data_IF_288410129151
#
_entry.id   IF_288410129151
#
_cell.length_a   1.000
_cell.length_b   1.000
_cell.length_c   1.000
_cell.angle_alpha   90.00
_cell.angle_beta   90.00
_cell.angle_gamma   90.00
#
_symmetry.space_group_name_H-M   'P 1'
#
loop_
_entity.id
_entity.type
_entity.pdbx_description
1 polymer ?
#
# COMPACT_ATOMS: atom_id res chain seq x y z
N UNK A 1 -3.65 29.35 -5.91
CA UNK A 1 -4.35 28.79 -6.79
C UNK A 1 -3.92 26.87 -6.95
N UNK A 2 -3.86 26.20 -5.96
CA UNK A 2 -3.34 24.86 -5.58
C UNK A 2 -4.58 23.41 -5.25
N UNK A 3 -5.51 24.43 -4.80
CA UNK A 3 -6.65 23.53 -4.19
C UNK A 3 -7.65 23.29 -4.97
N UNK A 4 -8.03 24.05 -6.41
CA UNK A 4 -9.42 24.57 -6.59
C UNK A 4 -9.87 22.84 -7.07
N UNK A 5 -9.22 22.05 -7.85
CA UNK A 5 -9.21 20.33 -8.15
C UNK A 5 -9.27 19.54 -7.03
N UNK A 6 -8.85 19.76 -5.81
CA UNK A 6 -8.63 18.87 -4.60
C UNK A 6 -9.65 18.33 -3.77
N UNK A 7 -10.87 19.53 -4.07
CA UNK A 7 -12.23 19.06 -3.55
C UNK A 7 -12.52 17.78 -4.48
N UNK A 8 -13.13 18.73 -5.80
CA UNK A 8 -13.53 17.84 -6.93
C UNK A 8 -12.94 15.79 -6.53
N UNK A 9 -11.72 15.88 -6.51
CA UNK A 9 -11.10 15.08 -6.63
C UNK A 9 -11.01 14.05 -5.74
N UNK A 10 -11.18 14.33 -4.42
CA UNK A 10 -12.22 14.16 -3.42
C UNK A 10 -13.42 13.43 -3.13
N UNK A 11 -14.00 14.60 -3.51
CA UNK A 11 -15.63 13.77 -3.91
C UNK A 11 -15.51 12.42 -4.55
N UNK A 12 -14.79 12.63 -5.78
CA UNK A 12 -15.07 11.50 -6.96
C UNK A 12 -13.94 10.80 -6.01
N UNK A 13 -13.48 10.32 -5.26
CA UNK A 13 -12.44 9.28 -4.60
C UNK A 13 -13.54 8.89 -3.72
N UNK A 14 -13.92 9.23 -2.84
CA UNK A 14 -15.39 8.78 -1.82
C UNK A 14 -16.46 8.49 -2.57
N UNK A 15 -16.93 9.10 -3.89
CA UNK A 15 -18.13 8.25 -4.58
C UNK A 15 -17.27 6.87 -4.98
N UNK A 16 -16.70 6.71 -5.69
CA UNK A 16 -15.50 5.50 -5.74
C UNK A 16 -15.45 4.77 -4.96
N UNK A 17 -15.23 4.82 -3.33
CA UNK A 17 -15.02 4.03 -2.49
C UNK A 17 -16.25 3.41 -1.93
N UNK A 18 -17.47 4.16 -1.79
CA UNK A 18 -18.56 3.75 -1.80
C UNK A 18 -19.62 2.56 -2.64
N UNK A 19 -18.94 3.07 -3.66
CA UNK A 19 -19.47 2.04 -4.69
C UNK A 19 -18.80 0.84 -4.72
N UNK A 20 -17.60 0.51 -4.59
CA UNK A 20 -16.68 -0.25 -3.80
C UNK A 20 -16.89 -0.81 -3.00
N UNK A 21 -17.35 -0.74 -1.88
CA UNK A 21 -17.96 -1.04 -0.82
C UNK A 21 -19.37 -1.61 -0.72
N UNK A 22 -19.98 -1.23 -1.76
CA UNK A 22 -21.37 -2.23 -2.35
C UNK A 22 -20.84 -3.16 -3.06
N UNK A 23 -19.98 -2.89 -3.91
CA UNK A 23 -19.57 -4.48 -4.59
C UNK A 23 -18.54 -5.58 -3.59
N UNK A 24 -18.38 -5.02 -2.44
CA UNK A 24 -17.79 -5.98 -1.74
C UNK A 24 -18.81 -6.28 -0.90
N UNK A 25 -20.00 -5.63 -0.46
CA UNK A 25 -20.82 -6.17 0.35
C UNK A 25 -21.88 -7.19 -1.02
N UNK A 26 -22.05 -7.04 -2.02
CA UNK A 26 -22.38 -7.94 -3.02
C UNK A 26 -21.75 -9.11 -3.38
N UNK A 27 -20.30 -8.87 -3.25
CA UNK A 27 -19.03 -10.35 -3.41
C UNK A 27 -19.23 -10.76 -2.00
N UNK A 28 -19.47 -9.88 -0.85
CA UNK A 28 -19.46 -11.27 0.46
C UNK A 28 -20.78 -11.90 0.62
N UNK A 29 -22.35 -11.30 0.26
CA UNK A 29 -23.27 -12.25 0.06
C UNK A 29 -23.54 -13.19 -0.83
N UNK A 30 -23.33 -12.90 -2.17
CA UNK A 30 -23.75 -13.55 -3.82
C UNK A 30 -22.46 -14.35 -4.14
N UNK A 31 -21.46 -14.31 -3.09
CA UNK A 31 -20.09 -15.00 -3.69
C UNK A 31 -20.04 -14.63 -5.23
N UNK A 32 -18.85 -14.99 -6.41
CA UNK A 32 -18.54 -15.14 -7.62
C UNK A 32 -19.83 -15.08 -8.54
N UNK A 33 -21.31 -15.66 -8.15
CA UNK A 33 -22.38 -16.04 -8.99
C UNK A 33 -22.47 -14.42 -9.72
N UNK A 34 -22.20 -13.34 -9.06
CA UNK A 34 -22.80 -12.06 -9.39
C UNK A 34 -21.56 -11.46 -10.63
N UNK A 35 -20.37 -12.15 -10.82
CA UNK A 35 -19.50 -12.32 -11.48
C UNK A 35 -19.83 -12.87 -12.79
N UNK A 36 -19.71 -12.42 -13.99
CA UNK A 36 -19.89 -13.28 -15.16
C UNK A 36 -19.23 -14.58 -15.90
N UNK A 37 -17.87 -14.56 -14.18
CA UNK A 37 -17.38 -16.25 -14.71
C UNK A 37 -17.82 -17.15 -14.79
N UNK A 38 -16.95 -18.32 -16.08
CA UNK A 38 -18.09 -19.57 -16.30
C UNK A 38 -16.66 -20.22 -16.38
N UNK A 39 -16.70 -21.70 -16.23
CA UNK A 39 -15.94 -22.83 -16.10
C UNK A 39 -14.63 -22.53 -16.83
N UNK A 40 -15.09 -21.96 -18.63
CA UNK A 40 -14.40 -21.64 -19.66
C UNK A 40 -13.38 -20.00 -19.81
N UNK A 41 -13.90 -19.18 -18.61
CA UNK A 41 -13.61 -18.00 -18.47
C UNK A 41 -13.44 -17.92 -17.25
N UNK A 42 -12.36 -18.68 -16.22
CA UNK A 42 -12.15 -18.52 -15.08
C UNK A 42 -11.86 -17.06 -14.04
N UNK A 43 -11.19 -16.42 -14.67
CA UNK A 43 -10.61 -15.20 -14.54
C UNK A 43 -11.34 -13.78 -15.43
N UNK A 44 -11.97 -13.21 -14.90
CA UNK A 44 -12.20 -11.81 -15.06
C UNK A 44 -11.71 -10.68 -14.76
N UNK A 45 -12.59 -9.63 -13.92
CA UNK A 45 -12.26 -8.09 -13.95
C UNK A 45 -11.48 -8.33 -12.30
N UNK A 46 -11.66 -9.25 -11.37
CA UNK A 46 -10.45 -9.07 -10.77
C UNK A 46 -8.96 -9.04 -10.86
N UNK A 47 -9.13 -10.13 -12.07
CA UNK A 47 -7.76 -10.70 -11.90
C UNK A 47 -7.11 -9.40 -12.97
N UNK A 48 -7.64 -8.75 -13.94
CA UNK A 48 -7.36 -7.72 -14.47
C UNK A 48 -7.24 -6.16 -13.81
N UNK A 49 -7.73 -5.93 -12.85
CA UNK A 49 -7.27 -5.21 -11.82
C UNK A 49 -6.21 -5.43 -11.07
N UNK A 50 -6.30 -6.54 -10.63
CA UNK A 50 -4.87 -7.05 -9.94
C UNK A 50 -3.36 -6.99 -10.76
N UNK A 51 -3.59 -7.18 -12.11
CA UNK A 51 -2.73 -6.94 -13.39
C UNK A 51 -1.85 -5.39 -13.10
N UNK A 52 -3.00 -4.71 -13.50
CA UNK A 52 -3.22 -3.14 -13.62
C UNK A 52 -2.14 -2.54 -12.07
N UNK A 53 -2.85 -2.73 -10.53
CA UNK A 53 -2.21 -2.44 -9.76
C UNK A 53 -0.73 -3.38 -9.14
N UNK A 54 -0.72 -4.38 -9.89
CA UNK A 54 0.84 -5.05 -9.89
C UNK A 54 1.69 -4.17 -11.00
N UNK A 55 1.45 -3.37 -12.24
CA UNK A 55 2.09 -3.17 -13.18
C UNK A 55 2.64 -1.66 -12.53
N UNK A 56 1.39 -0.97 -11.70
CA UNK A 56 1.65 0.36 -10.81
C UNK A 56 2.80 0.72 -10.15
N UNK A 57 2.50 -0.78 -9.24
CA UNK A 57 3.31 -0.92 -8.02
C UNK A 57 5.07 -1.22 -8.70
N UNK A 58 5.05 -1.90 -10.13
CA UNK A 58 6.31 -2.47 -10.30
C UNK A 58 6.72 -0.97 -10.97
N UNK A 59 6.19 0.22 -11.39
CA UNK A 59 6.88 1.58 -11.87
C UNK A 59 7.10 2.43 -10.34
N UNK A 60 6.00 2.29 -9.63
CA UNK A 60 6.97 3.24 -8.25
C UNK A 60 8.08 2.58 -7.90
N UNK A 61 8.08 1.38 -8.15
CA UNK A 61 8.57 0.46 -7.12
C UNK A 61 10.45 1.19 -8.16
N UNK A 62 10.02 0.87 -9.40
CA UNK A 62 11.29 1.55 -10.06
C UNK A 62 12.10 2.64 -10.05
N UNK A 63 10.84 3.78 -9.54
CA UNK A 63 11.61 5.29 -9.19
C UNK A 63 11.87 5.13 -7.92
N UNK A 64 11.22 3.93 -7.53
CA UNK A 64 11.97 3.90 -5.96
C UNK A 64 13.77 3.76 -5.77
N UNK A 65 13.93 2.77 -6.60
CA UNK A 65 15.33 1.94 -6.41
C UNK A 65 15.95 3.08 -7.30
N UNK A 66 15.84 3.71 -8.24
CA UNK A 66 16.79 4.82 -8.72
C UNK A 66 16.57 6.15 -7.69
N UNK A 67 15.88 6.49 -6.61
CA UNK A 67 16.12 7.33 -5.81
C UNK A 67 16.89 7.14 -4.73
N UNK A 68 16.92 5.61 -4.08
CA UNK A 68 17.75 5.28 -2.58
C UNK A 68 18.37 3.59 -3.34
N UNK A 69 18.60 3.64 -4.23
CA UNK A 69 19.51 2.74 -4.72
C UNK A 69 20.70 3.27 -5.45
N UNK A 70 20.09 3.94 -6.25
CA UNK A 70 21.21 4.86 -7.97
C UNK A 70 21.36 5.86 -6.98
N UNK A 71 20.56 6.04 -6.25
CA UNK A 71 21.14 7.64 -5.35
C UNK A 71 20.63 9.22 -6.50
N UNK A 72 20.07 8.85 -7.55
CA UNK A 72 19.52 9.67 -8.00
C UNK A 72 19.18 10.86 -7.91
N UNK A 73 19.76 12.47 -7.65
CA UNK A 73 18.90 13.19 -7.13
C UNK A 73 17.83 14.12 -7.64
N UNK A 74 17.80 13.79 -8.77
CA UNK A 74 16.79 14.15 -10.02
C UNK A 74 15.20 13.45 -9.47
N UNK A 75 14.65 12.48 -8.55
CA UNK A 75 14.06 11.46 -7.71
C UNK A 75 13.98 11.89 -6.43
N UNK A 76 14.87 12.44 -5.56
CA UNK A 76 14.33 12.59 -4.51
C UNK A 76 13.31 13.07 -3.90
N UNK A 77 12.42 14.24 -4.75
CA UNK A 77 11.88 14.79 -4.51
C UNK A 77 9.96 13.88 -4.75
N UNK A 78 10.09 13.41 -5.65
CA UNK A 78 9.22 12.26 -5.77
C UNK A 78 9.86 11.32 -5.05
N UNK A 79 10.79 10.24 -4.39
CA UNK A 79 10.69 9.15 -3.83
C UNK A 79 10.19 8.91 -2.64
N UNK A 80 9.50 9.58 -1.70
CA UNK A 80 8.54 9.66 -0.92
C UNK A 80 7.15 9.00 -1.38
N UNK A 81 6.61 9.91 -2.37
CA UNK A 81 5.60 9.72 -3.05
C UNK A 81 5.74 8.28 -3.50
N UNK A 82 6.77 7.85 -4.64
CA UNK A 82 6.36 6.70 -5.12
C UNK A 82 6.16 5.53 -4.32
N UNK A 83 7.01 5.82 -2.97
CA UNK A 83 6.84 4.63 -1.58
C UNK A 83 5.49 4.62 -1.45
N UNK A 84 4.73 5.40 -0.95
CA UNK A 84 3.49 5.66 -0.86
C UNK A 84 2.68 4.96 -2.44
N UNK A 85 2.60 5.32 -3.15
CA UNK A 85 2.22 4.59 -4.65
C UNK A 85 2.14 3.13 -4.33
N UNK A 86 3.58 3.04 -4.29
CA UNK A 86 3.76 1.23 -3.81
C UNK A 86 2.96 0.53 -2.90
N UNK A 87 3.07 1.13 -1.71
CA UNK A 87 2.20 0.82 -0.32
C UNK A 87 0.91 0.59 -1.01
N UNK A 88 0.24 1.09 -1.41
CA UNK A 88 -1.03 1.85 -1.84
C UNK A 88 -1.70 0.47 -3.20
N UNK A 89 -0.80 0.47 -4.08
CA UNK A 89 -0.94 -0.72 -5.24
C UNK A 89 -0.82 -2.16 -4.52
N UNK A 90 0.02 -2.27 -3.37
CA UNK A 90 0.14 -3.48 -2.64
C UNK A 90 -1.05 -3.73 -2.07
N UNK A 91 -1.69 -2.76 -1.23
CA UNK A 91 -2.94 -3.23 -0.58
C UNK A 91 -4.04 -3.33 -1.23
N UNK A 92 -3.97 -2.47 -2.48
CA UNK A 92 -5.16 -2.94 -3.48
C UNK A 92 -4.71 -3.97 -4.30
N UNK A 93 -3.68 -4.40 -4.49
CA UNK A 93 -3.49 -6.12 -5.17
C UNK A 93 -3.72 -7.07 -4.51
N UNK A 94 -3.33 -7.01 -2.85
CA UNK A 94 -3.60 -8.08 -1.91
C UNK A 94 -5.74 -8.33 -1.76
N UNK A 95 -6.41 -7.12 -2.11
CA UNK A 95 -7.64 -6.87 -2.03
C UNK A 95 -7.96 -7.83 -3.18
N UNK A 96 -7.47 -7.42 -4.35
CA UNK A 96 -8.10 -7.92 -5.77
C UNK A 96 -8.00 -9.43 -5.60
N UNK A 97 -6.80 -10.01 -5.34
CA UNK A 97 -6.63 -11.63 -4.94
C UNK A 97 -7.85 -12.43 -4.21
N UNK A 98 -7.44 -11.55 -3.40
CA UNK A 98 -8.50 -12.10 -2.21
C UNK A 98 -10.13 -12.27 -2.79
N UNK A 99 -10.39 -11.44 -3.37
CA UNK A 99 -11.88 -11.42 -4.04
C UNK A 99 -12.14 -11.87 -4.93
N UNK A 100 -10.63 -12.80 -5.91
CA UNK A 100 -10.93 -13.45 -6.98
C UNK A 100 -11.46 -14.59 -6.24
N UNK A 101 -11.00 -15.31 -4.84
CA UNK A 101 -10.95 -16.17 -4.44
C UNK A 101 -12.63 -16.62 -3.85
N UNK A 102 -13.32 -17.72 -4.46
CA UNK A 102 -14.60 -18.36 -4.44
C UNK A 102 -15.01 -18.17 -2.51
N UNK A 103 -13.90 -18.59 -1.70
CA UNK A 103 -14.31 -18.79 -0.74
C UNK A 103 -13.14 -18.21 0.65
N UNK A 104 -13.19 -16.59 0.42
CA UNK A 104 -12.43 -15.79 1.53
C UNK A 104 -12.45 -16.36 2.57
N UNK A 105 -13.27 -17.00 3.56
CA UNK A 105 -12.43 -17.55 4.58
C UNK A 105 -11.61 -19.04 4.55
N UNK A 106 -12.15 -19.99 3.71
CA UNK A 106 -11.10 -20.91 3.48
C UNK A 106 -9.44 -20.49 3.05
N UNK A 107 -9.44 -19.58 2.25
CA UNK A 107 -8.14 -19.10 1.75
C UNK A 107 -7.34 -18.59 3.60
N UNK A 108 -7.96 -17.97 3.77
CA UNK A 108 -7.37 -17.23 5.27
C UNK A 108 -6.94 -18.44 5.81
N UNK A 109 -7.64 -19.73 6.00
CA UNK A 109 -7.24 -20.83 6.91
C UNK A 109 -6.57 -21.30 6.30
N UNK A 110 -6.40 -21.41 4.71
CA UNK A 110 -5.39 -22.48 4.13
C UNK A 110 -3.94 -21.65 3.79
N UNK A 111 -3.89 -20.49 3.90
CA UNK A 111 -2.32 -19.70 3.87
C UNK A 111 -2.44 -19.60 5.50
N UNK A 112 -2.83 -19.28 6.00
CA UNK A 112 -2.62 -18.85 7.49
C UNK A 112 -2.25 -20.00 8.43
N UNK A 113 -3.25 -21.10 8.49
CA UNK A 113 -3.19 -22.54 9.04
C UNK A 113 -2.03 -23.65 8.33
N UNK A 114 -2.20 -23.91 7.37
CA UNK A 114 -1.66 -25.04 6.51
C UNK A 114 -0.98 -24.63 4.58
N UNK A 115 -0.39 -23.89 4.99
CA UNK A 115 0.19 -23.52 3.87
C UNK A 115 0.66 -24.71 3.00
N UNK A 116 0.39 -24.70 1.47
CA UNK A 116 1.44 -26.05 0.82
C UNK A 116 2.42 -24.80 0.23
N UNK A 117 3.71 -25.28 0.69
CA UNK A 117 4.69 -24.60 -0.06
C UNK A 117 5.33 -25.08 -1.95
N UNK A 118 4.55 -26.21 -2.21
CA UNK A 118 4.45 -26.35 -3.50
C UNK A 118 3.92 -25.62 -4.57
N UNK A 119 2.75 -24.89 -4.15
CA UNK A 119 1.88 -24.09 -4.67
C UNK A 119 2.48 -22.73 -5.18
N UNK A 120 2.51 -22.29 -6.08
CA UNK A 120 3.25 -20.73 -7.04
C UNK A 120 2.25 -19.44 -6.29
N UNK A 121 1.07 -20.31 -5.73
CA UNK A 121 0.17 -19.46 -5.27
C UNK A 121 0.42 -18.49 -3.58
N UNK A 122 0.91 -19.98 -3.25
CA UNK A 122 1.38 -19.35 -2.05
C UNK A 122 2.48 -19.19 -1.17
N UNK A 123 3.40 -18.91 -2.92
CA UNK A 123 4.79 -18.14 -3.11
C UNK A 123 4.57 -16.88 -2.94
N UNK A 124 3.21 -16.40 -4.36
CA UNK A 124 3.14 -14.82 -4.79
C UNK A 124 2.48 -14.19 -2.97
N UNK A 125 1.21 -14.86 -2.12
CA UNK A 125 1.33 -14.26 -1.28
C UNK A 125 1.99 -14.33 0.14
N UNK A 126 3.43 -14.91 0.35
CA UNK A 126 4.52 -14.47 1.40
C UNK A 126 5.05 -13.42 0.71
N UNK A 127 5.25 -13.00 -0.65
CA UNK A 127 6.58 -12.53 -1.25
C UNK A 127 5.71 -10.95 -1.57
N UNK A 128 3.98 -11.18 -1.84
CA UNK A 128 3.64 -9.98 -1.57
C UNK A 128 3.30 -9.29 -0.14
N UNK A 129 3.20 -10.23 1.02
CA UNK A 129 2.82 -10.12 2.00
C UNK A 129 4.03 -9.11 2.74
N UNK A 130 5.67 -9.89 2.23
CA UNK A 130 6.63 -9.55 2.95
C UNK A 130 7.08 -8.27 2.37
N UNK A 131 6.83 -8.32 0.99
CA UNK A 131 6.58 -6.76 0.08
C UNK A 131 5.87 -5.38 1.02
N UNK A 132 4.70 -5.82 0.95
CA UNK A 132 3.77 -4.79 2.16
C UNK A 132 4.41 -4.80 3.08
N UNK A 133 4.91 -5.56 3.79
CA UNK A 133 5.82 -4.84 5.37
C UNK A 133 6.70 -3.85 5.20
N UNK A 134 7.67 -4.64 3.90
CA UNK A 134 8.75 -3.72 3.45
C UNK A 134 8.36 -2.15 3.26
N UNK A 135 7.48 -2.27 2.29
CA UNK A 135 7.31 -0.93 1.65
C UNK A 135 6.28 -0.01 2.93
N UNK A 136 5.39 -0.51 3.80
CA UNK A 136 5.02 0.06 5.08
C UNK A 136 5.78 0.58 5.63
N UNK A 137 7.26 -0.23 6.37
CA UNK A 137 8.23 0.36 6.96
C UNK A 137 8.97 1.65 6.43
N UNK A 138 9.33 1.18 5.53
CA UNK A 138 9.95 2.37 4.52
C UNK A 138 9.17 3.83 4.75
N UNK A 139 7.76 3.35 3.90
CA UNK A 139 6.88 4.44 4.10
C UNK A 139 6.53 5.14 5.48
N UNK A 140 6.66 4.24 6.55
CA UNK A 140 6.66 4.73 7.67
C UNK A 140 7.86 5.60 8.14
N UNK A 141 9.17 5.49 7.94
CA UNK A 141 10.10 6.00 8.33
C UNK A 141 10.19 7.18 7.22
N UNK A 142 9.54 7.16 6.40
CA UNK A 142 10.07 8.39 4.78
C UNK A 142 8.87 9.57 5.83
N UNK A 143 7.84 9.10 6.41
CA UNK A 143 6.79 10.08 6.91
C UNK A 143 6.75 11.07 8.17
N UNK A 144 8.13 9.70 9.34
CA UNK A 144 8.02 10.44 10.61
C UNK A 144 8.35 11.15 10.77
N UNK A 145 9.23 11.85 10.01
CA UNK A 145 10.06 13.30 10.02
C UNK A 145 8.58 14.12 9.98
N UNK A 146 7.70 14.44 8.75
CA UNK A 146 6.88 14.99 8.34
C UNK A 146 6.03 14.93 9.50
N UNK A 147 5.21 13.80 10.73
CA UNK A 147 4.56 13.67 11.49
C UNK A 147 4.85 14.52 12.76
N UNK A 148 6.42 13.97 12.94
CA UNK A 148 7.23 14.86 14.04
C UNK A 148 6.80 15.92 13.96
N UNK A 149 6.87 17.23 12.57
CA UNK A 149 6.98 18.54 12.01
C UNK A 149 5.33 18.72 12.75
N UNK A 150 4.91 18.17 11.85
CA UNK A 150 2.67 18.28 11.92
C UNK A 150 2.39 18.09 13.59
N UNK A 151 3.28 17.40 14.19
CA UNK A 151 2.81 16.92 16.03
C UNK A 151 3.11 18.47 16.49
N UNK A 152 3.69 19.25 16.13
CA UNK A 152 4.01 20.48 16.62
C UNK A 152 3.09 21.91 16.30
N UNK A 153 2.39 21.35 14.60
CA UNK A 153 1.74 22.71 14.14
C UNK A 153 0.16 22.70 15.12
N UNK A 154 0.06 24.08 15.63
CA UNK A 154 -1.11 24.14 16.44
C UNK A 154 -2.41 24.01 15.97
N UNK A 155 -2.92 24.20 14.75
CA UNK A 155 -3.65 24.04 13.50
C UNK A 155 -4.27 23.04 13.55
N UNK A 156 -3.96 21.88 14.16
CA UNK A 156 -4.14 20.91 13.77
C UNK A 156 -5.04 19.79 15.14
N UNK A 157 -5.27 20.60 15.80
CA UNK A 157 -6.18 20.55 17.08
C UNK A 157 -6.01 18.61 17.68
N UNK A 158 -6.74 18.14 17.08
CA UNK A 158 -7.33 17.09 17.68
C UNK A 158 -6.60 16.36 16.94
N UNK A 159 -6.44 16.07 15.58
CA UNK A 159 -5.09 15.09 15.13
C UNK A 159 -4.05 15.33 16.01
N UNK A 160 -3.59 16.33 16.72
CA UNK A 160 -2.52 15.94 17.40
C UNK A 160 -1.88 14.96 18.08
N UNK A 161 -3.01 14.50 19.04
CA UNK A 161 -3.11 13.10 19.59
C UNK A 161 -2.78 11.78 18.64
N UNK A 162 -3.42 11.56 17.94
CA UNK A 162 -3.02 10.47 16.90
C UNK A 162 -1.24 10.80 15.90
N UNK A 163 -0.83 11.93 15.41
CA UNK A 163 0.31 12.54 15.25
C UNK A 163 1.21 11.68 16.17
N UNK A 164 0.97 12.29 17.45
CA UNK A 164 1.81 11.92 18.25
C UNK A 164 2.14 10.75 18.98
N UNK A 165 0.67 9.55 18.69
CA UNK A 165 1.12 8.37 18.71
C UNK A 165 2.26 7.77 17.55
N UNK A 166 1.54 7.90 16.33
CA UNK A 166 2.26 7.71 15.57
C UNK A 166 4.20 7.89 15.20
N UNK A 167 4.01 9.33 15.91
CA UNK A 167 5.24 9.67 16.00
C UNK A 167 6.15 9.20 17.31
N UNK A 168 5.55 7.78 17.60
CA UNK A 168 6.19 7.31 18.55
C UNK A 168 6.94 8.24 19.73
N UNK A 169 5.91 9.23 19.96
CA UNK A 169 6.47 10.07 21.42
C UNK A 169 7.57 11.16 20.88
N UNK A 170 8.16 10.94 19.76
CA UNK A 170 9.23 11.75 19.57
C UNK A 170 9.46 13.35 19.91
N UNK A 171 9.70 13.66 20.68
CA UNK A 171 9.55 15.46 20.56
C UNK A 171 10.55 16.49 19.90
N UNK A 172 11.33 15.91 18.95
CA UNK A 172 12.44 16.46 18.35
C UNK A 172 13.17 15.82 17.05
N UNK A 173 13.05 15.91 15.54
CA UNK A 173 13.97 15.56 15.02
C UNK A 173 14.89 15.86 15.14
N UNK A 174 16.07 15.55 15.40
CA UNK A 174 17.39 15.49 15.40
C UNK A 174 17.75 14.86 14.10
N UNK A 175 18.90 15.90 13.18
CA UNK A 175 19.45 15.16 12.25
C UNK A 175 20.21 14.05 12.24
N UNK A 176 20.27 13.94 13.47
CA UNK A 176 20.94 12.27 14.00
C UNK A 176 19.73 11.02 13.78
N UNK A 177 18.44 11.50 13.87
CA UNK A 177 17.39 10.81 13.82
C UNK A 177 17.52 10.51 12.07
N UNK A 178 17.21 11.57 11.59
CA UNK A 178 16.75 11.52 9.79
C UNK A 178 17.84 10.76 9.38
N UNK A 179 19.38 10.94 9.75
CA UNK A 179 20.33 10.20 8.95
C UNK A 179 20.03 8.23 9.78
N UNK A 180 19.96 7.96 10.80
CA UNK A 180 19.23 6.78 11.30
C UNK A 180 18.53 6.34 10.13
N UNK A 181 17.12 7.08 9.95
CA UNK A 181 16.34 6.68 9.40
C UNK A 181 16.56 6.86 7.91
N UNK A 182 17.43 7.36 7.44
CA UNK A 182 17.51 7.55 6.02
C UNK A 182 18.72 6.09 5.93
N UNK A 183 19.52 5.85 6.57
CA UNK A 183 20.45 4.58 6.80
C UNK A 183 19.27 3.40 6.68
N UNK A 184 18.38 2.88 7.01
CA UNK A 184 17.14 2.38 7.31
C UNK A 184 16.43 1.99 5.97
N UNK A 185 15.72 3.32 5.39
CA UNK A 185 15.37 3.16 4.01
C UNK A 185 16.21 2.89 2.72
N UNK A 186 17.25 2.68 3.14
CA UNK A 186 18.33 2.69 2.03
C UNK A 186 18.74 1.17 2.26
N UNK A 187 19.15 0.57 3.35
CA UNK A 187 18.56 -0.83 3.79
C UNK A 187 17.72 -1.25 3.40
N UNK A 188 16.37 -1.12 4.11
CA UNK A 188 15.17 -1.39 3.10
C UNK A 188 14.76 -1.64 1.69
N UNK A 189 15.45 -0.75 0.92
CA UNK A 189 15.19 -0.38 -0.61
C UNK A 189 16.26 -1.55 -1.33
N UNK A 190 17.29 -2.15 -0.23
CA UNK A 190 18.25 -3.06 -1.16
C UNK A 190 17.35 -4.43 -0.77
N UNK A 191 16.89 -4.35 0.55
CA UNK A 191 16.37 -5.61 0.55
C UNK A 191 14.90 -5.91 -0.12
N UNK A 192 14.53 -4.98 -0.55
CA UNK A 192 13.32 -5.23 -1.32
C UNK A 192 13.66 -4.91 -3.18
N UNK A 193 14.86 -5.30 -3.41
CA UNK A 193 15.31 -5.35 -4.80
C UNK A 193 15.18 -6.51 -4.97
#
# INVERSE_FOLDING_TARGET
MKYKYFVPLMISAVIGLGLGAFGLVDRLLHGLNSTALTSYIPWGLWVAFYLFFLGLSAGAFLVTIMTYVLGMKQFEQIGPLSAFVVLVALICEVQFILLDLGQLHRAFYQFFISPSFSSLLTWMFVLFNAMLVIYALKTFFLIRGDLMSWSKDESKGALRGVYRLLALGGSSYTEEMRAKDMHKVHILAKISL
#
